data_IF_246949139681
#
_entry.id   IF_246949139681
#
_cell.length_a   1.000
_cell.length_b   1.000
_cell.length_c   1.000
_cell.angle_alpha   90.00
_cell.angle_beta   90.00
_cell.angle_gamma   90.00
#
_symmetry.space_group_name_H-M   'P 1'
#
loop_
_entity.id
_entity.type
_entity.pdbx_description
1 polymer ?
#
# COMPACT_ATOMS: atom_id res chain seq x y z
N UNK A 1 12.37 17.69 -4.18
CA UNK A 1 12.22 19.50 -3.98
C UNK A 1 10.37 19.06 -3.03
N UNK A 2 10.35 20.23 -1.98
CA UNK A 2 9.02 19.76 -1.74
C UNK A 2 8.60 21.06 -1.74
N UNK A 3 7.77 20.97 -2.08
CA UNK A 3 7.02 22.33 -2.42
C UNK A 3 6.87 22.79 -0.90
N UNK A 4 7.30 24.39 -0.39
CA UNK A 4 7.28 25.51 0.37
C UNK A 4 5.48 25.12 1.34
N UNK A 5 4.92 24.45 1.34
CA UNK A 5 3.52 23.98 1.88
C UNK A 5 3.60 23.68 2.96
N UNK A 6 2.73 24.29 3.93
CA UNK A 6 2.74 24.36 5.35
C UNK A 6 2.39 22.98 6.00
N UNK A 7 2.40 21.90 5.41
CA UNK A 7 1.94 20.61 5.86
C UNK A 7 2.40 19.47 5.01
N UNK A 8 2.95 18.50 5.39
CA UNK A 8 2.83 16.99 4.30
C UNK A 8 1.57 16.57 4.47
N UNK A 9 0.84 16.60 5.32
CA UNK A 9 -0.20 15.65 5.70
C UNK A 9 -1.57 15.48 4.53
N UNK A 10 -1.25 16.83 3.80
CA UNK A 10 -2.44 17.24 3.09
C UNK A 10 -1.86 17.76 1.57
N UNK A 11 -0.82 17.64 1.35
CA UNK A 11 0.42 18.05 0.12
C UNK A 11 1.43 16.76 0.03
N UNK A 12 1.02 16.16 -0.67
CA UNK A 12 1.73 14.74 -1.34
C UNK A 12 2.39 15.28 -2.34
N UNK A 13 3.58 14.51 -1.88
CA UNK A 13 5.02 15.34 -2.52
C UNK A 13 4.84 14.54 -4.03
N UNK A 14 4.32 13.40 -4.72
CA UNK A 14 3.82 12.87 -5.61
C UNK A 14 2.68 13.15 -6.12
N UNK A 15 1.88 13.37 -6.91
CA UNK A 15 0.46 13.36 -7.51
C UNK A 15 -0.17 12.40 -7.51
N UNK A 16 -1.66 11.59 -7.20
CA UNK A 16 -2.08 10.43 -7.33
C UNK A 16 -2.07 9.88 -8.94
N UNK A 17 -2.29 10.75 -9.97
CA UNK A 17 -1.62 10.59 -10.95
C UNK A 17 -0.58 10.09 -11.96
N UNK A 18 0.47 11.31 -11.14
CA UNK A 18 2.31 10.82 -11.24
C UNK A 18 2.02 9.60 -10.42
N UNK A 19 1.62 9.22 -9.40
CA UNK A 19 2.18 8.02 -8.48
C UNK A 19 1.82 6.46 -9.64
N UNK A 20 0.09 6.93 -10.31
CA UNK A 20 -0.15 5.76 -11.11
C UNK A 20 0.75 5.97 -12.14
N UNK A 21 0.87 6.89 -12.44
CA UNK A 21 1.30 6.66 -13.88
C UNK A 21 3.13 5.78 -13.51
N UNK A 22 3.67 6.31 -12.75
CA UNK A 22 4.69 6.19 -12.65
C UNK A 22 4.56 4.16 -12.39
N UNK A 23 3.67 4.04 -11.47
CA UNK A 23 3.38 2.48 -11.14
C UNK A 23 3.06 1.61 -12.41
N UNK A 24 2.57 1.75 -13.07
CA UNK A 24 1.86 1.34 -14.32
C UNK A 24 3.02 1.20 -15.36
N UNK A 25 3.81 1.79 -15.42
CA UNK A 25 5.24 2.07 -15.90
C UNK A 25 6.19 0.95 -15.47
N UNK A 26 6.20 0.97 -14.03
CA UNK A 26 7.02 -0.10 -13.76
C UNK A 26 6.91 -1.48 -14.12
N UNK A 27 5.49 -1.43 -13.51
CA UNK A 27 4.70 -3.09 -13.95
C UNK A 27 4.96 -3.36 -15.71
N UNK A 28 4.78 -2.37 -16.21
CA UNK A 28 5.24 -2.80 -17.84
C UNK A 28 6.34 -2.86 -18.02
N UNK A 29 7.67 -2.50 -17.36
CA UNK A 29 9.08 -2.46 -17.27
C UNK A 29 9.47 -3.80 -16.78
N UNK A 30 8.61 -4.02 -15.75
CA UNK A 30 9.11 -5.64 -15.05
C UNK A 30 8.47 -7.04 -16.23
N UNK A 31 7.15 -6.70 -16.87
CA UNK A 31 6.60 -7.56 -17.19
C UNK A 31 7.22 -7.89 -18.98
N UNK A 32 8.04 -6.64 -19.15
CA UNK A 32 8.95 -6.74 -20.37
C UNK A 32 10.12 -7.74 -20.44
N UNK A 33 10.45 -7.81 -19.68
CA UNK A 33 11.43 -9.35 -19.20
C UNK A 33 11.03 -9.82 -18.50
N UNK A 34 9.73 -10.56 -18.39
CA UNK A 34 8.97 -11.58 -18.57
C UNK A 34 8.60 -12.19 -17.29
N UNK A 35 8.89 -11.08 -16.36
CA UNK A 35 8.87 -11.16 -14.64
C UNK A 35 7.41 -10.91 -14.46
N UNK A 36 7.01 -12.15 -13.74
CA UNK A 36 5.56 -11.88 -13.09
C UNK A 36 5.46 -10.61 -12.12
N UNK A 37 4.49 -10.06 -12.23
CA UNK A 37 3.82 -8.68 -11.36
C UNK A 37 3.06 -9.20 -10.16
N UNK A 38 3.51 -8.49 -9.24
CA UNK A 38 2.23 -8.57 -8.24
C UNK A 38 2.25 -7.22 -7.14
N UNK A 39 0.99 -6.71 -7.38
CA UNK A 39 1.14 -4.97 -7.14
C UNK A 39 0.40 -5.47 -5.24
N UNK A 40 0.94 -4.68 -4.24
CA UNK A 40 0.67 -4.72 -3.09
C UNK A 40 0.17 -3.33 -2.96
N UNK A 41 -0.74 -3.06 -2.11
CA UNK A 41 -1.26 -1.63 -1.43
C UNK A 41 -0.32 -1.48 0.23
N UNK A 42 -0.23 -0.19 0.30
CA UNK A 42 0.50 0.20 1.55
C UNK A 42 -0.49 -0.23 2.88
N UNK A 43 0.00 -0.67 3.88
CA UNK A 43 -1.01 -0.92 4.85
C UNK A 43 -1.23 1.02 5.72
N UNK A 44 -2.58 0.58 6.14
CA UNK A 44 -3.04 2.42 6.68
C UNK A 44 -2.41 2.16 7.67
N UNK A 45 -1.99 3.87 8.05
CA UNK A 45 -1.67 4.80 9.61
C UNK A 45 -2.45 4.41 10.31
N UNK A 46 -1.78 4.44 12.03
CA UNK A 46 -2.96 4.37 12.99
C UNK A 46 -2.41 5.63 13.93
N UNK A 47 -3.88 6.15 14.75
CA UNK A 47 -4.51 7.03 15.24
C UNK A 47 -3.50 7.35 16.37
N UNK A 48 -2.17 7.44 16.63
CA UNK A 48 -1.51 7.19 17.44
C UNK A 48 -0.32 8.02 16.74
N UNK A 49 0.49 8.07 15.50
CA UNK A 49 1.08 8.74 15.07
C UNK A 49 1.37 9.85 15.46
N UNK A 50 2.38 10.41 16.14
CA UNK A 50 2.88 11.84 16.50
C UNK A 50 1.88 12.84 15.94
N UNK A 51 2.00 13.04 14.20
CA UNK A 51 1.64 13.88 13.27
C UNK A 51 -0.33 14.05 13.51
N UNK A 52 -1.00 13.06 14.08
CA UNK A 52 -2.14 13.22 14.46
C UNK A 52 -2.98 15.06 14.93
N UNK A 53 -2.23 15.54 15.44
CA UNK A 53 -2.52 16.74 15.67
C UNK A 53 -2.74 17.90 14.53
N UNK A 54 -2.31 17.23 12.93
CA UNK A 54 -2.31 18.13 11.86
C UNK A 54 -3.49 18.03 11.52
N UNK A 55 -4.17 19.79 11.24
CA UNK A 55 -5.19 19.83 10.70
C UNK A 55 -5.81 18.86 9.26
N UNK A 56 -5.61 18.56 8.40
CA UNK A 56 -5.48 17.84 7.62
C UNK A 56 -6.04 16.47 8.01
N UNK A 57 -5.44 15.72 9.00
CA UNK A 57 -5.68 14.43 9.18
C UNK A 57 -7.06 14.62 10.66
N UNK A 58 -7.06 15.58 11.02
CA UNK A 58 -8.40 16.16 11.80
C UNK A 58 -9.71 15.60 11.13
N UNK A 59 -9.41 16.33 9.75
CA UNK A 59 -10.48 17.00 9.27
C UNK A 59 -10.77 15.96 8.37
N UNK A 60 -10.20 15.06 7.71
CA UNK A 60 -9.77 14.02 6.54
C UNK A 60 -9.77 12.35 7.07
N UNK A 61 -9.47 12.34 8.57
CA UNK A 61 -8.90 11.00 9.21
C UNK A 61 -7.56 10.88 8.60
N UNK A 62 -6.75 9.83 9.48
CA UNK A 62 -5.29 10.13 9.11
C UNK A 62 -4.65 8.89 7.77
N UNK A 63 -6.07 8.62 7.65
CA UNK A 63 -5.72 7.33 6.55
C UNK A 63 -6.10 7.64 5.03
N UNK A 64 -6.91 9.39 4.95
CA UNK A 64 -7.27 9.98 3.99
C UNK A 64 -6.56 9.15 2.20
N UNK A 65 -5.14 10.25 2.43
CA UNK A 65 -4.35 9.80 1.50
C UNK A 65 -3.86 8.62 1.26
N UNK A 66 -3.93 7.30 2.44
CA UNK A 66 -3.02 6.16 2.23
C UNK A 66 -4.15 5.66 1.43
N UNK A 67 -5.47 5.87 1.63
CA UNK A 67 -7.04 5.25 1.00
C UNK A 67 -6.46 5.53 -0.97
N UNK A 68 -6.51 6.57 -0.78
CA UNK A 68 -6.52 7.68 -1.68
C UNK A 68 -5.73 6.71 -3.05
N UNK A 69 -3.78 6.58 -2.02
CA UNK A 69 -3.09 6.02 -2.89
C UNK A 69 -3.23 4.11 -3.30
N UNK A 70 -4.18 3.38 -1.85
CA UNK A 70 -4.45 1.93 -2.02
C UNK A 70 -5.16 2.23 -3.15
N UNK A 71 -6.40 3.23 -3.48
CA UNK A 71 -7.02 2.70 -4.33
C UNK A 71 -6.66 3.07 -6.04
N UNK A 72 -5.38 4.09 -6.36
CA UNK A 72 -4.45 3.93 -7.14
C UNK A 72 -3.91 3.07 -7.77
N UNK A 73 -3.50 1.94 -6.80
CA UNK A 73 -2.72 0.82 -6.82
C UNK A 73 -3.86 -0.25 -7.36
N UNK A 74 -5.31 -0.43 -6.69
CA UNK A 74 -5.91 -1.03 -7.48
C UNK A 74 -6.90 -0.66 -9.01
N UNK A 75 -6.56 0.61 -9.28
CA UNK A 75 -6.75 0.53 -10.54
C UNK A 75 -6.08 0.00 -11.19
N UNK A 76 -4.66 0.79 -11.38
CA UNK A 76 -3.39 -0.15 -11.75
C UNK A 76 -3.23 -1.24 -12.21
N UNK A 77 -3.84 -1.73 -11.19
CA UNK A 77 -3.60 -3.78 -10.95
C UNK A 77 -4.76 -4.15 -12.26
N UNK A 78 -5.92 -3.52 -12.21
CA UNK A 78 -6.71 -3.80 -12.71
C UNK A 78 -6.94 -3.41 -14.53
N UNK A 79 -5.91 -2.08 -14.45
CA UNK A 79 -5.87 -2.12 -15.78
C UNK A 79 -4.64 -2.74 -16.52
N UNK A 80 -3.43 -2.95 -15.58
CA UNK A 80 -2.80 -3.93 -16.35
C UNK A 80 -2.68 -5.62 -16.58
N UNK A 81 -3.71 -5.56 -15.60
CA UNK A 81 -4.34 -6.98 -15.39
C UNK A 81 -3.00 -8.30 -14.35
N UNK A 82 -2.59 -7.29 -13.61
CA UNK A 82 -1.97 -8.21 -12.53
C UNK A 82 -2.66 -8.46 -11.08
N UNK A 83 -2.01 -9.45 -10.54
CA UNK A 83 -2.06 -9.48 -9.10
C UNK A 83 -2.14 -8.45 -8.29
N UNK A 84 -3.46 -8.03 -7.24
CA UNK A 84 -3.17 -7.48 -6.60
C UNK A 84 -3.66 -7.89 -4.88
N UNK A 85 -2.62 -7.86 -3.81
CA UNK A 85 -2.65 -8.35 -2.33
C UNK A 85 -2.84 -6.70 -1.61
N UNK A 86 -4.22 -6.84 -1.33
CA UNK A 86 -4.75 -5.69 -0.57
C UNK A 86 -4.33 -5.67 0.89
N UNK A 87 -3.29 -4.90 1.24
CA UNK A 87 -2.96 -5.47 2.41
C UNK A 87 -3.37 -3.61 3.16
N UNK A 88 -3.87 -2.61 3.00
CA UNK A 88 -4.66 -1.73 3.14
C UNK A 88 -5.78 -2.06 3.76
N UNK A 89 -6.59 -2.88 2.93
CA UNK A 89 -7.88 -3.64 3.68
C UNK A 89 -8.02 -4.46 4.08
N UNK A 90 -6.77 -5.57 4.50
CA UNK A 90 -6.76 -6.50 5.33
C UNK A 90 -6.33 -6.40 6.92
N UNK A 91 -6.04 -4.78 6.89
CA UNK A 91 -5.66 -3.98 8.29
C UNK A 91 -7.01 -2.83 8.72
N UNK A 92 -7.36 -2.44 7.73
CA UNK A 92 -8.14 -0.98 7.57
C UNK A 92 -9.86 -1.01 9.17
N UNK A 93 -9.79 -2.25 9.22
CA UNK A 93 -11.28 -2.70 9.80
C UNK A 93 -10.25 -3.87 10.93
N UNK A 94 -9.51 -3.73 11.59
CA UNK A 94 -8.57 -4.95 12.39
C UNK A 94 -8.05 -4.01 13.61
N UNK A 95 -9.07 -3.77 14.70
CA UNK A 95 -8.60 -3.07 15.90
C UNK A 95 -6.88 -3.55 16.32
N UNK A 96 -6.81 -5.39 16.00
CA UNK A 96 -5.08 -5.66 15.83
C UNK A 96 -3.99 -4.74 15.31
N UNK A 97 -4.38 -4.09 14.26
CA UNK A 97 -3.99 -3.10 14.01
C UNK A 97 -3.13 -1.93 14.56
N UNK A 98 -3.80 -1.78 15.97
CA UNK A 98 -3.35 -0.59 16.62
C UNK A 98 -1.65 -1.06 17.28
N UNK A 99 -2.11 -2.43 17.40
CA UNK A 99 -0.52 -2.96 18.22
C UNK A 99 0.25 -3.81 17.28
N UNK A 100 0.15 -3.85 16.25
CA UNK A 100 0.98 -4.15 15.29
C UNK A 100 2.18 -3.13 14.61
N UNK A 101 1.72 -2.05 15.12
CA UNK A 101 2.57 -0.92 14.13
C UNK A 101 3.18 0.09 15.46
N UNK A 102 4.39 -0.43 16.12
CA UNK A 102 5.02 0.40 16.90
C UNK A 102 5.15 1.81 16.93
N UNK A 103 5.43 1.90 15.62
CA UNK A 103 5.63 3.30 15.51
C UNK A 103 4.30 4.16 14.21
N UNK A 104 3.26 3.32 14.30
CA UNK A 104 2.29 3.79 13.89
C UNK A 104 2.37 3.85 11.99
N UNK A 105 3.51 3.28 11.68
CA UNK A 105 3.68 3.82 10.23
C UNK A 105 4.23 2.41 9.41
N UNK A 106 4.99 1.50 10.40
CA UNK A 106 5.46 0.89 10.08
C UNK A 106 5.25 -1.00 11.06
N UNK A 107 4.81 -2.42 10.20
CA UNK A 107 4.63 -3.04 11.14
C UNK A 107 5.57 -3.74 11.64
N UNK A 108 5.20 -4.40 12.69
CA UNK A 108 6.44 -5.63 13.57
C UNK A 108 6.10 -7.06 13.06
N UNK A 109 6.76 -7.85 13.48
CA UNK A 109 6.89 -9.37 13.02
C UNK A 109 5.27 -10.08 13.02
N UNK A 110 4.50 -9.15 13.82
CA UNK A 110 2.83 -9.63 14.04
C UNK A 110 2.07 -9.13 12.97
N UNK A 111 2.47 -7.92 12.67
CA UNK A 111 2.05 -6.92 11.25
C UNK A 111 2.66 -7.47 9.93
N UNK A 112 3.77 -8.20 10.16
CA UNK A 112 4.63 -8.55 8.54
C UNK A 112 3.92 -10.20 8.71
N UNK A 113 3.57 -10.91 9.34
CA UNK A 113 2.97 -12.04 9.49
C UNK A 113 2.10 -12.14 8.99
N UNK A 114 1.25 -11.22 9.20
CA UNK A 114 -0.75 -11.20 8.12
C UNK A 114 -0.10 -11.17 6.57
N UNK A 115 0.91 -9.69 6.52
CA UNK A 115 1.26 -9.35 5.41
C UNK A 115 1.56 -10.21 4.36
N UNK A 116 3.11 -11.47 4.93
CA UNK A 116 2.85 -12.82 4.55
C UNK A 116 2.13 -13.80 4.29
N UNK A 117 1.15 -14.18 5.41
CA UNK A 117 0.19 -15.13 4.98
C UNK A 117 -0.53 -14.75 4.02
N UNK A 118 -0.84 -13.56 3.53
CA UNK A 118 -1.87 -13.16 2.26
C UNK A 118 -0.72 -13.39 0.84
N UNK A 119 0.44 -12.78 0.79
CA UNK A 119 0.89 -13.15 -0.09
C UNK A 119 1.53 -14.30 -0.70
N UNK A 120 1.69 -15.38 0.14
CA UNK A 120 2.20 -16.56 0.14
C UNK A 120 0.50 -17.40 -0.16
N UNK A 121 -0.54 -16.80 0.04
CA UNK A 121 -1.80 -17.37 -0.32
C UNK A 121 -2.27 -16.65 -2.32
N UNK A 122 -1.54 -15.91 -2.05
CA UNK A 122 -1.55 -15.17 -3.80
C UNK A 122 -0.51 -15.85 -4.78
N UNK A 123 0.47 -15.43 -4.25
CA UNK A 123 1.49 -16.19 -5.05
C UNK A 123 1.09 -17.93 -5.18
N UNK A 124 1.07 -18.87 -4.49
CA UNK A 124 0.78 -20.21 -4.33
C UNK A 124 -0.62 -20.10 -5.66
N UNK A 125 -1.29 -19.10 -5.84
CA UNK A 125 -2.24 -19.17 -7.08
C UNK A 125 -1.97 -18.62 -8.39
N UNK A 126 -0.81 -18.09 -8.49
CA UNK A 126 -0.15 -17.05 -9.61
C UNK A 126 0.86 -17.89 -10.20
N UNK A 127 1.98 -18.89 -9.33
CA UNK A 127 2.92 -19.63 -9.46
C UNK A 127 2.62 -21.52 -10.22
N UNK A 128 1.48 -21.29 -9.24
CA UNK A 128 0.58 -23.32 -9.54
C UNK A 128 1.66 -23.54 -8.31
N UNK A 129 1.52 -24.95 -8.60
CA UNK A 129 1.83 -25.68 -7.87
C UNK A 129 3.62 -25.66 -8.16
N UNK A 130 4.39 -26.00 -7.06
CA UNK A 130 6.26 -25.90 -7.38
C UNK A 130 6.15 -26.94 -8.85
N UNK A 131 6.56 -26.47 -10.00
CA UNK A 131 6.75 -27.66 -10.60
C UNK A 131 7.74 -28.69 -10.10
N UNK A 132 7.65 -29.83 -9.99
CA UNK A 132 8.40 -31.40 -9.55
C UNK A 132 9.68 -30.44 -10.63
N UNK A 133 10.91 -30.50 -9.45
CA UNK A 133 12.22 -29.92 -9.96
C UNK A 133 12.81 -31.01 -9.11
#
# INVERSE_FOLDING_TARGET
>A
YRPQTGGFADTPRVSREEFAATLAEIVDRIRAQGIEVVLMTCPPMTERYWGMHLEAYQKHGINFLVETYAQAAREVAAEKKVELVDVYRAFHDKPARLDYFPDCLHPDARGHRVIADLLVERLARTLGPPADR
#
